data_IF_298040414743
#
_entry.id   IF_298040414743
#
_cell.length_a   1.000
_cell.length_b   1.000
_cell.length_c   1.000
_cell.angle_alpha   90.00
_cell.angle_beta   90.00
_cell.angle_gamma   90.00
#
_symmetry.space_group_name_H-M   'P 1'
#
loop_
_entity.id
_entity.type
_entity.pdbx_description
1 polymer ?
#
# COMPACT_ATOMS: atom_id res chain seq x y z
N UNK A 1 11.00 -34.36 -24.83
CA UNK A 1 10.82 -33.73 -25.13
C UNK A 1 11.03 -32.58 -23.83
N UNK A 2 11.75 -31.58 -23.96
CA UNK A 2 12.15 -30.36 -22.84
C UNK A 2 11.00 -29.73 -23.54
N UNK A 3 9.77 -29.75 -22.89
CA UNK A 3 8.48 -28.47 -23.14
C UNK A 3 9.39 -27.17 -22.65
N UNK A 4 9.97 -26.64 -22.86
CA UNK A 4 10.15 -25.13 -22.90
C UNK A 4 9.39 -24.16 -22.23
N UNK A 5 9.42 -24.27 -20.94
CA UNK A 5 7.87 -23.74 -20.37
C UNK A 5 8.21 -22.12 -20.43
N UNK A 6 7.24 -21.57 -21.15
CA UNK A 6 6.78 -19.94 -21.28
C UNK A 6 6.61 -19.49 -19.90
N UNK A 7 7.60 -18.99 -19.04
CA UNK A 7 7.42 -18.02 -17.46
C UNK A 7 6.80 -16.44 -18.20
N UNK A 8 5.72 -16.21 -17.67
CA UNK A 8 5.21 -15.45 -17.57
C UNK A 8 6.14 -14.30 -16.61
N UNK A 9 6.34 -13.09 -16.99
CA UNK A 9 7.01 -12.08 -15.45
C UNK A 9 5.89 -11.73 -14.38
N UNK A 10 6.63 -11.69 -13.35
CA UNK A 10 5.57 -11.63 -12.11
C UNK A 10 6.37 -10.02 -11.30
N UNK A 11 5.47 -8.88 -11.41
CA UNK A 11 3.95 -8.77 -11.84
C UNK A 11 3.92 -9.05 -12.91
N UNK A 12 2.96 -9.42 -13.85
CA UNK A 12 2.23 -8.90 -14.94
C UNK A 12 2.16 -7.89 -15.31
N UNK A 13 2.40 -7.11 -16.37
CA UNK A 13 2.61 -5.36 -16.53
C UNK A 13 1.74 -5.65 -18.29
N UNK A 14 0.81 -4.84 -18.25
CA UNK A 14 -0.14 -5.09 -19.44
C UNK A 14 -0.57 -3.47 -19.87
N UNK A 15 -0.10 -3.04 -21.22
CA UNK A 15 -0.39 -1.38 -21.39
C UNK A 15 -1.97 -2.02 -22.26
N UNK A 16 -3.05 -1.67 -21.68
CA UNK A 16 -4.48 -1.55 -21.75
C UNK A 16 -5.00 -0.29 -21.29
N UNK A 17 -5.58 0.30 -22.70
CA UNK A 17 -6.05 1.82 -22.17
C UNK A 17 -7.52 1.27 -21.55
N UNK A 18 -7.70 1.42 -20.16
CA UNK A 18 -9.13 0.93 -19.47
C UNK A 18 -9.82 2.36 -18.74
N UNK A 19 -10.64 2.78 -19.10
CA UNK A 19 -11.19 3.63 -17.91
C UNK A 19 -11.61 3.61 -16.77
N UNK A 20 -11.79 4.40 -16.02
CA UNK A 20 -11.83 4.31 -14.09
C UNK A 20 -12.91 3.09 -14.08
N UNK A 21 -14.15 3.09 -14.66
CA UNK A 21 -15.07 1.99 -14.38
C UNK A 21 -14.85 0.56 -15.21
N UNK A 22 -14.03 0.76 -16.42
CA UNK A 22 -13.54 -0.32 -16.72
C UNK A 22 -12.52 -1.00 -16.27
N UNK A 23 -11.64 -0.12 -15.54
CA UNK A 23 -10.82 -0.86 -14.52
C UNK A 23 -11.29 -1.18 -13.18
N UNK A 24 -12.05 -0.50 -12.91
CA UNK A 24 -13.18 -1.07 -11.18
C UNK A 24 -14.21 -2.37 -11.50
N UNK A 25 -14.71 -2.66 -12.98
CA UNK A 25 -15.41 -3.76 -13.61
C UNK A 25 -14.26 -4.70 -13.54
N UNK A 26 -13.54 -4.39 -14.15
CA UNK A 26 -12.51 -5.36 -14.21
C UNK A 26 -12.11 -6.44 -12.89
N UNK A 27 -11.59 -5.42 -12.12
CA UNK A 27 -11.56 -5.62 -10.45
C UNK A 27 -12.43 -5.97 -9.76
N UNK A 28 -13.42 -6.04 -9.98
CA UNK A 28 -14.79 -6.70 -9.12
C UNK A 28 -15.68 -7.86 -10.09
N UNK A 29 -15.63 -7.99 -11.13
CA UNK A 29 -15.42 -8.99 -12.21
C UNK A 29 -14.38 -10.62 -11.57
N UNK A 30 -13.10 -9.85 -10.84
CA UNK A 30 -11.78 -10.82 -11.18
C UNK A 30 -10.93 -10.84 -9.80
N UNK A 31 -12.15 -10.82 -8.26
CA UNK A 31 -11.77 -10.69 -7.09
C UNK A 31 -10.35 -11.95 -6.62
N UNK A 32 -10.28 -12.98 -7.63
CA UNK A 32 -9.46 -13.51 -6.87
C UNK A 32 -7.65 -13.09 -7.16
N UNK A 33 -7.93 -11.98 -8.09
CA UNK A 33 -6.76 -11.24 -8.32
C UNK A 33 -6.32 -9.87 -7.88
N UNK A 34 -5.07 -9.58 -7.53
CA UNK A 34 -5.07 -7.89 -7.05
C UNK A 34 -4.26 -7.51 -8.03
N UNK A 35 -5.08 -6.09 -8.58
CA UNK A 35 -4.81 -5.09 -9.55
C UNK A 35 -4.13 -3.92 -8.86
N UNK A 36 -3.39 -3.36 -9.84
CA UNK A 36 -3.24 -2.15 -9.51
C UNK A 36 -2.85 -0.89 -10.97
N UNK A 37 -3.12 0.04 -11.05
CA UNK A 37 -2.83 0.83 -12.18
C UNK A 37 -1.65 1.86 -11.77
N UNK A 38 -0.83 2.39 -12.97
CA UNK A 38 0.20 3.36 -12.97
C UNK A 38 -0.83 4.22 -13.62
N UNK A 39 -0.27 5.73 -13.11
CA UNK A 39 -0.83 6.99 -13.62
C UNK A 39 -0.60 7.07 -15.30
N UNK A 40 0.28 6.33 -15.66
CA UNK A 40 0.42 6.38 -16.97
C UNK A 40 -0.56 4.86 -17.72
N UNK A 41 -1.86 4.73 -16.97
CA UNK A 41 -2.36 3.40 -17.54
C UNK A 41 -2.35 1.64 -17.53
N UNK A 42 -0.72 1.94 -17.21
CA UNK A 42 -0.28 0.39 -17.21
C UNK A 42 -1.08 -0.47 -16.38
N UNK A 43 -1.86 -1.17 -16.50
CA UNK A 43 -2.88 -2.48 -15.78
C UNK A 43 -1.16 -3.59 -14.98
N UNK A 44 -1.19 -3.68 -13.51
CA UNK A 44 -0.13 -4.79 -12.94
C UNK A 44 -1.26 -5.46 -12.38
N UNK A 45 -1.02 -6.88 -12.33
CA UNK A 45 -1.00 -7.87 -11.90
C UNK A 45 -0.49 -8.53 -11.20
N UNK A 46 -0.52 -8.47 -9.46
CA UNK A 46 0.09 -9.47 -8.86
C UNK A 46 -0.17 -10.35 -8.51
N UNK A 47 0.31 -11.61 -8.17
CA UNK A 47 0.32 -13.39 -7.48
C UNK A 47 -0.32 -12.68 -6.05
N UNK A 48 -1.31 -13.75 -5.67
CA UNK A 48 -1.10 -13.82 -4.28
C UNK A 48 0.08 -13.42 -3.23
N UNK A 49 0.01 -13.04 -2.46
CA UNK A 49 0.34 -12.68 -1.49
C UNK A 49 1.38 -14.05 -0.41
N UNK A 50 2.01 -14.48 -0.68
CA UNK A 50 3.29 -15.62 0.09
C UNK A 50 2.98 -15.39 1.32
N UNK A 51 2.55 -17.13 2.13
CA UNK A 51 2.21 -17.20 3.30
C UNK A 51 3.00 -16.04 4.29
N UNK A 52 4.15 -16.35 4.85
CA UNK A 52 5.09 -15.68 5.42
C UNK A 52 4.81 -14.50 5.44
N UNK A 53 4.51 -13.65 4.11
CA UNK A 53 4.38 -11.83 4.29
C UNK A 53 3.03 -11.97 4.76
N UNK A 54 2.31 -12.67 4.28
CA UNK A 54 0.71 -12.67 4.96
C UNK A 54 0.58 -12.21 6.29
N UNK A 55 1.03 -13.13 6.95
CA UNK A 55 1.70 -13.52 8.62
C UNK A 55 2.19 -12.47 9.66
N UNK A 56 3.06 -11.80 8.45
CA UNK A 56 3.58 -10.52 9.06
C UNK A 56 2.39 -9.05 8.91
N UNK A 57 2.24 -9.55 7.65
CA UNK A 57 0.88 -7.52 7.23
C UNK A 57 -0.16 -7.93 7.99
N UNK A 58 -0.60 -8.86 8.18
CA UNK A 58 -1.70 -8.86 9.67
C UNK A 58 -1.13 -8.23 11.07
N UNK A 59 0.23 -8.23 11.48
CA UNK A 59 0.39 -7.67 12.50
C UNK A 59 0.73 -6.09 12.51
N UNK A 60 0.75 -6.02 11.25
CA UNK A 60 1.18 -4.85 11.22
C UNK A 60 -0.29 -4.05 10.77
N UNK A 61 -1.60 -4.26 10.07
CA UNK A 61 -2.59 -3.90 9.96
C UNK A 61 -3.89 -4.26 11.49
N UNK A 62 -3.12 -5.53 12.03
CA UNK A 62 -3.76 -5.43 13.53
C UNK A 62 -3.50 -4.56 14.32
N UNK A 63 -2.03 -4.46 14.82
CA UNK A 63 -1.34 -2.53 15.16
C UNK A 63 -2.16 -1.59 14.96
N UNK A 64 -2.45 -1.02 13.67
CA UNK A 64 -3.27 -0.10 13.18
C UNK A 64 -4.14 0.20 13.73
N UNK A 65 -5.18 -1.08 13.24
CA UNK A 65 -6.44 -0.89 13.75
C UNK A 65 -6.61 -0.86 15.25
N UNK A 66 -6.15 -1.42 16.05
CA UNK A 66 -6.13 -1.23 17.45
C UNK A 66 -5.97 0.01 17.91
N UNK A 67 -4.91 0.62 17.71
CA UNK A 67 -4.27 2.22 17.57
C UNK A 67 -5.78 2.89 16.84
N UNK A 68 -6.55 2.74 15.77
CA UNK A 68 -7.14 3.51 15.22
C UNK A 68 -8.72 3.40 15.98
N UNK A 69 -8.38 2.27 16.22
CA UNK A 69 -10.03 2.07 16.81
C UNK A 69 -10.60 2.64 18.60
N UNK A 70 -8.94 2.84 19.25
CA UNK A 70 -8.88 3.47 20.43
C UNK A 70 -8.89 5.05 19.91
N UNK A 71 -8.16 5.45 19.36
CA UNK A 71 -7.75 6.92 19.25
C UNK A 71 -8.96 7.76 18.38
N UNK A 72 -10.23 6.77 17.54
CA UNK A 72 -11.16 7.51 16.61
C UNK A 72 -10.91 8.58 15.61
N UNK A 73 -9.85 8.57 15.64
CA UNK A 73 -9.31 9.63 14.44
C UNK A 73 -9.12 9.45 13.19
N UNK A 74 -9.39 8.02 12.39
CA UNK A 74 -9.48 8.02 11.24
C UNK A 74 -10.18 6.51 10.84
N UNK A 75 -9.67 6.16 9.97
CA UNK A 75 -10.32 4.85 9.24
C UNK A 75 -8.41 4.15 8.73
N UNK A 76 -8.68 2.87 9.28
CA UNK A 76 -7.37 1.76 8.70
C UNK A 76 -7.76 0.83 7.80
N UNK A 77 -7.08 0.94 6.59
CA UNK A 77 -7.63 -0.03 5.77
C UNK A 77 -6.48 -1.17 5.56
N UNK A 78 -6.93 -2.55 4.91
CA UNK A 78 -6.17 -3.68 4.73
C UNK A 78 -5.37 -3.58 3.47
N UNK A 79 -4.50 -4.94 3.21
CA UNK A 79 -3.38 -4.68 1.87
C UNK A 79 -4.47 -5.09 0.89
N UNK A 80 -6.23 -5.16 0.58
CA UNK A 80 -6.99 -5.76 -0.30
C UNK A 80 -7.32 -4.07 -1.01
N UNK A 81 -7.38 -3.53 0.17
CA UNK A 81 -8.19 -2.05 -0.42
C UNK A 81 -7.29 -1.13 -1.33
N UNK A 82 -8.04 -0.47 -2.94
CA UNK A 82 -7.41 0.12 -3.37
C UNK A 82 -7.86 2.27 -3.58
N UNK A 83 -6.90 2.38 -3.69
CA UNK A 83 -7.20 4.07 -4.01
C UNK A 83 -6.95 4.62 -5.21
N UNK A 84 -8.03 5.41 -5.17
CA UNK A 84 -7.44 6.13 -6.77
C UNK A 84 -6.36 7.54 -6.43
N UNK A 85 -5.51 7.57 -6.89
CA UNK A 85 -4.57 8.72 -6.40
C UNK A 85 -4.52 10.11 -7.69
N UNK A 86 -4.34 11.21 -6.42
CA UNK A 86 -5.04 12.39 -7.71
C UNK A 86 -4.07 12.42 -8.80
N UNK A 87 -2.65 11.50 -9.64
CA UNK A 87 -2.29 11.48 -10.34
C UNK A 87 -3.05 10.45 -11.31
N UNK A 88 -3.87 10.05 -10.83
CA UNK A 88 -4.76 8.67 -11.78
C UNK A 88 -4.47 7.54 -11.25
N UNK A 89 -3.40 7.20 -10.83
CA UNK A 89 -2.66 5.82 -10.73
C UNK A 89 -3.82 5.57 -9.44
N UNK A 90 -4.11 3.45 -9.34
CA UNK A 90 -4.70 3.18 -8.49
C UNK A 90 -4.08 2.14 -7.55
N UNK A 91 -3.41 1.94 -6.56
CA UNK A 91 -2.36 1.76 -5.60
C UNK A 91 -3.20 0.82 -4.42
N UNK A 92 -2.91 -0.16 -4.01
CA UNK A 92 -3.02 -1.05 -2.76
C UNK A 92 -1.98 -1.03 -2.32
N UNK A 93 -1.83 -0.06 -0.72
CA UNK A 93 -0.83 -0.37 -0.04
C UNK A 93 -1.05 -1.34 0.96
N UNK A 94 -0.35 -2.01 1.47
CA UNK A 94 0.10 -3.20 2.28
C UNK A 94 -0.87 -2.81 3.89
N UNK A 95 -0.68 -1.86 4.31
CA UNK A 95 -1.92 -1.03 5.05
C UNK A 95 -1.84 0.51 4.80
N UNK A 96 -3.01 1.13 5.61
CA UNK A 96 -3.22 2.77 4.95
C UNK A 96 -3.81 3.31 5.69
N UNK A 97 -3.59 4.51 6.40
CA UNK A 97 -4.86 5.15 7.39
C UNK A 97 -5.05 6.61 6.90
N UNK A 98 -6.82 6.48 6.57
CA UNK A 98 -7.27 7.95 6.12
C UNK A 98 -7.76 8.63 7.84
N UNK A 99 -7.47 10.10 8.13
CA UNK A 99 -7.89 11.13 8.85
C UNK A 99 -9.52 11.04 8.58
N UNK A 100 -10.63 10.87 9.28
CA UNK A 100 -11.85 10.84 9.80
C UNK A 100 -12.45 12.03 8.78
N UNK A 101 -12.11 13.16 8.83
CA UNK A 101 -12.60 14.11 8.36
C UNK A 101 -12.51 13.83 6.48
N UNK A 102 -11.66 13.15 6.03
CA UNK A 102 -11.03 13.57 4.72
C UNK A 102 -11.97 12.29 3.98
N UNK A 103 -12.16 10.64 5.04
CA UNK A 103 -13.31 10.12 4.88
C UNK A 103 -14.81 10.17 4.91
N UNK A 104 -14.92 10.98 5.87
CA UNK A 104 -16.57 10.97 5.92
C UNK A 104 -16.89 12.64 5.21
N UNK A 105 -15.62 13.00 4.39
CA UNK A 105 -16.22 14.05 3.22
C UNK A 105 -16.39 13.54 1.92
N UNK A 106 -16.24 12.04 1.80
CA UNK A 106 -16.81 10.81 0.50
C UNK A 106 -18.02 11.15 0.07
N UNK A 107 -18.22 10.75 -0.62
CA UNK A 107 -19.99 10.20 -0.83
C UNK A 107 -20.01 8.85 -0.87
N UNK A 108 -20.79 7.96 -0.56
CA UNK A 108 -21.29 6.59 -0.24
C UNK A 108 -20.80 5.57 -1.16
N UNK A 109 -21.07 6.40 -2.67
CA UNK A 109 -20.51 5.94 -3.58
C UNK A 109 -18.67 5.41 -3.73
N UNK A 110 -18.47 6.91 -3.54
CA UNK A 110 -17.16 7.03 -3.45
C UNK A 110 -16.24 5.92 -2.57
N UNK A 111 -17.21 5.83 -1.45
CA UNK A 111 -16.35 4.90 -0.06
C UNK A 111 -16.74 3.31 -0.03
N UNK A 112 -17.69 3.13 -1.44
CA UNK A 112 -17.99 1.74 -1.82
C UNK A 112 -17.04 1.56 -2.94
N UNK A 113 -16.14 1.93 -3.85
CA UNK A 113 -15.27 2.13 -4.73
C UNK A 113 -13.58 2.35 -4.55
N UNK A 114 -12.68 2.27 -5.02
CA UNK A 114 -11.66 2.71 -4.99
C UNK A 114 -11.56 4.68 -4.92
N UNK A 115 -11.46 4.82 -3.32
CA UNK A 115 -11.73 6.00 -2.68
C UNK A 115 -11.07 7.17 -3.94
N UNK A 116 -11.42 8.20 -4.21
CA UNK A 116 -10.31 8.74 -4.81
C UNK A 116 -9.92 9.92 -3.65
N UNK A 117 -9.06 9.39 -3.02
CA UNK A 117 -7.99 10.09 -2.47
C UNK A 117 -6.72 9.16 -2.32
N UNK A 118 -5.29 10.17 -1.74
CA UNK A 118 -4.22 9.26 -1.30
C UNK A 118 -4.56 8.85 0.29
N UNK A 119 -4.25 8.03 1.11
CA UNK A 119 -3.98 7.97 2.54
C UNK A 119 -2.82 8.94 3.19
N UNK A 120 -3.93 9.50 3.92
CA UNK A 120 -2.60 9.72 4.95
C UNK A 120 -1.15 9.72 5.68
N UNK A 121 -1.67 8.00 5.80
CA UNK A 121 -0.22 6.93 5.96
C UNK A 121 -0.44 6.00 5.49
N UNK A 122 0.82 5.54 4.62
CA UNK A 122 0.84 4.04 4.17
C UNK A 122 2.10 3.20 4.15
N UNK A 123 1.74 2.02 4.04
CA UNK A 123 2.62 1.15 4.66
C UNK A 123 2.93 0.20 3.16
N UNK A 124 4.57 0.04 2.84
CA UNK A 124 4.65 -0.99 2.19
C UNK A 124 5.66 -1.97 2.82
N UNK A 125 5.08 -3.59 2.20
CA UNK A 125 5.93 -4.60 3.13
C UNK A 125 6.74 -5.35 2.25
N UNK A 126 8.19 -5.33 2.28
CA UNK A 126 8.41 -5.90 1.19
C UNK A 126 8.63 -7.33 0.98
N UNK A 127 7.99 -8.07 -0.53
CA UNK A 127 8.11 -9.17 0.21
C UNK A 127 9.28 -9.94 -0.66
N UNK A 128 9.75 -11.06 -0.47
CA UNK A 128 10.66 -12.02 -1.67
C UNK A 128 11.18 -11.11 -2.95
N UNK A 129 9.92 -11.68 -3.63
CA UNK A 129 9.88 -10.87 -5.04
C UNK A 129 10.29 -9.75 -5.30
N UNK A 130 9.90 -8.61 -4.77
CA UNK A 130 9.27 -7.75 -4.85
C UNK A 130 11.33 -6.43 -5.25
N UNK A 131 10.40 -5.71 -6.00
CA UNK A 131 12.40 -4.84 -6.21
C UNK A 131 11.95 -3.60 -5.36
N UNK A 132 13.24 -3.59 -4.62
CA UNK A 132 13.30 -2.47 -3.56
C UNK A 132 13.39 -0.76 -4.66
N UNK A 133 13.42 -0.80 -5.79
CA UNK A 133 13.83 0.47 -6.30
C UNK A 133 11.65 0.50 -6.74
N UNK A 134 11.07 -0.44 -7.48
CA UNK A 134 9.84 -0.33 -7.26
C UNK A 134 8.95 0.08 -6.52
N UNK A 135 9.55 -0.57 -4.86
CA UNK A 135 8.53 0.01 -3.77
C UNK A 135 9.01 1.44 -3.54
N UNK A 136 10.50 2.03 -4.00
CA UNK A 136 10.28 3.06 -3.90
C UNK A 136 10.25 4.32 -4.49
N UNK A 137 10.03 3.93 -5.86
CA UNK A 137 8.94 4.81 -6.71
C UNK A 137 7.51 4.96 -6.33
N UNK A 138 7.44 4.05 -5.75
CA UNK A 138 5.59 3.59 -5.17
C UNK A 138 5.96 4.27 -4.03
N UNK A 139 6.67 4.63 -3.05
CA UNK A 139 6.65 5.15 -2.12
C UNK A 139 6.59 7.06 -1.89
N UNK A 140 7.38 6.96 -2.78
CA UNK A 140 7.31 8.35 -3.55
C UNK A 140 6.16 9.10 -4.56
N UNK A 141 5.44 8.35 -4.69
CA UNK A 141 4.30 8.38 -5.63
C UNK A 141 3.48 8.92 -4.93
N UNK A 142 3.28 7.55 -3.46
CA UNK A 142 2.44 8.71 -2.76
C UNK A 142 2.28 9.82 -1.90
N UNK A 143 3.62 9.87 -1.45
CA UNK A 143 4.23 10.71 -0.84
C UNK A 143 3.78 11.95 -1.70
N UNK A 144 3.86 12.61 -3.05
CA UNK A 144 3.81 13.35 -3.88
C UNK A 144 2.13 13.42 -4.07
N UNK A 145 1.33 12.27 -3.88
CA UNK A 145 0.25 12.14 -4.15
C UNK A 145 -0.89 12.44 -2.85
N UNK A 146 -0.20 12.92 -1.71
CA UNK A 146 -0.47 13.68 -0.30
C UNK A 146 -0.68 13.01 0.32
N UNK A 147 0.12 11.49 0.76
CA UNK A 147 0.87 10.77 1.62
C UNK A 147 1.62 11.96 2.79
N UNK A 148 0.92 11.72 3.94
CA UNK A 148 1.69 12.84 5.31
C UNK A 148 2.74 11.92 5.85
N UNK A 149 2.90 10.38 5.76
CA UNK A 149 3.87 9.83 6.23
C UNK A 149 3.85 8.25 5.33
N UNK A 150 5.35 7.87 4.78
CA UNK A 150 4.98 6.61 4.34
C UNK A 150 6.31 5.53 4.51
N UNK A 151 6.25 4.62 5.07
CA UNK A 151 6.79 3.72 5.63
C UNK A 151 7.50 1.99 4.60
N UNK A 152 8.07 2.25 4.05
CA UNK A 152 8.94 1.12 3.69
C UNK A 152 9.70 0.36 4.68
N UNK A 153 8.97 -0.85 4.30
CA UNK A 153 9.36 -2.06 5.54
C UNK A 153 10.34 -3.07 5.12
N UNK A 154 11.63 -3.19 4.86
CA UNK A 154 12.18 -4.15 3.81
C UNK A 154 13.20 -5.39 5.16
N UNK A 155 12.15 -5.85 5.03
CA UNK A 155 12.27 -7.72 5.72
C UNK A 155 13.84 -8.05 5.19
N UNK A 156 14.04 -7.99 4.21
CA UNK A 156 15.21 -8.76 3.60
C UNK A 156 16.40 -8.06 4.35
N UNK A 157 16.85 -6.73 4.15
CA UNK A 157 17.71 -6.06 4.61
C UNK A 157 17.37 -5.37 6.22
N UNK A 158 16.40 -5.75 6.70
CA UNK A 158 16.09 -5.50 8.18
C UNK A 158 16.26 -4.31 8.02
N UNK A 159 15.64 -3.09 7.57
CA UNK A 159 15.51 -1.68 7.15
C UNK A 159 14.15 -1.43 7.20
N UNK A 160 14.36 -0.33 7.68
CA UNK A 160 12.67 0.91 7.10
C UNK A 160 13.29 2.51 6.76
N UNK A 161 12.39 2.38 5.91
CA UNK A 161 12.65 3.95 5.53
C UNK A 161 11.41 4.50 5.77
N UNK A 162 11.55 5.61 5.97
CA UNK A 162 10.75 6.81 6.64
C UNK A 162 10.06 8.06 5.11
N UNK A 163 9.21 7.94 4.80
CA UNK A 163 8.78 8.97 3.67
C UNK A 163 8.38 10.16 4.50
N UNK A 164 8.44 10.89 4.15
CA UNK A 164 7.67 12.43 4.69
C UNK A 164 8.13 13.45 2.99
N UNK A 165 6.75 14.28 3.55
CA UNK A 165 7.01 15.70 2.27
C UNK A 165 7.88 16.13 2.41
N UNK A 166 8.44 16.77 1.26
CA UNK A 166 9.51 17.96 1.28
C UNK A 166 10.96 17.26 2.35
N UNK A 167 11.06 16.17 2.60
CA UNK A 167 11.98 15.90 3.26
C UNK A 167 12.62 14.57 2.93
N UNK A 168 13.98 14.62 3.08
CA UNK A 168 15.05 13.61 2.16
C UNK A 168 14.28 11.62 3.44
N UNK A 169 14.80 10.79 2.51
CA UNK A 169 14.02 9.67 3.49
C UNK A 169 15.31 9.07 4.17
N UNK A 170 14.37 9.16 6.03
CA UNK A 170 15.24 8.09 6.95
C UNK A 170 15.46 7.20 6.76
N UNK A 171 16.45 6.36 7.26
CA UNK A 171 16.83 5.18 7.09
C UNK A 171 17.10 4.51 8.12
N UNK A 172 16.32 3.34 8.42
CA UNK A 172 16.52 2.95 10.26
C UNK A 172 16.93 1.77 9.92
N UNK A 173 18.24 1.18 10.43
CA UNK A 173 18.60 -0.26 10.70
C UNK A 173 18.25 -1.20 11.54
N UNK A 174 17.68 -2.16 11.37
CA UNK A 174 16.75 -3.35 12.33
C UNK A 174 16.00 -2.50 13.63
N UNK A 175 15.08 -1.41 13.56
CA UNK A 175 14.36 -0.41 14.59
C UNK A 175 13.34 -1.80 15.02
N UNK A 176 13.25 -1.38 16.27
CA UNK A 176 12.65 -2.00 17.23
C UNK A 176 11.23 -1.89 17.53
N UNK A 177 10.71 -0.64 17.29
CA UNK A 177 9.53 0.19 16.93
C UNK A 177 9.87 1.76 16.04
N UNK A 178 8.49 1.67 15.14
CA UNK A 178 8.25 3.06 14.91
C UNK A 178 7.45 4.10 15.18
N UNK A 179 7.55 5.17 15.63
CA UNK A 179 6.35 5.93 15.73
C UNK A 179 5.89 6.39 14.84
N UNK A 180 4.14 6.76 14.71
CA UNK A 180 3.40 7.54 13.54
C UNK A 180 3.63 8.75 14.11
N UNK A 181 4.60 9.55 14.30
CA UNK A 181 5.13 11.04 14.34
C UNK A 181 3.50 11.78 15.04
N UNK A 182 3.33 12.89 14.03
CA UNK A 182 2.38 13.69 14.05
C UNK A 182 1.09 13.56 13.63
N UNK A 183 1.28 12.79 12.53
CA UNK A 183 0.31 11.94 11.35
C UNK A 183 -0.74 10.82 12.26
N UNK A 184 -0.07 10.24 13.18
CA UNK A 184 -0.70 9.07 13.63
C UNK A 184 -0.33 9.17 15.56
N UNK A 185 -1.17 10.26 16.29
CA UNK A 185 -0.48 10.85 17.47
C UNK A 185 -0.71 9.46 18.63
N UNK A 186 0.35 9.12 19.21
CA UNK A 186 0.64 7.97 20.04
C UNK A 186 1.05 6.38 19.36
N UNK A 187 0.61 6.55 18.06
CA UNK A 187 0.96 5.32 17.46
C UNK A 187 2.54 4.64 17.53
N UNK A 188 2.51 3.67 17.79
CA UNK A 188 3.77 3.27 17.99
C UNK A 188 3.84 1.79 17.19
N UNK A 189 4.45 1.51 16.09
CA UNK A 189 4.23 -0.16 15.46
C UNK A 189 5.59 -0.96 15.91
N UNK A 190 5.15 -1.81 16.29
CA UNK A 190 6.36 -2.55 17.13
C UNK A 190 6.77 -3.85 16.11
N UNK A 191 8.20 -3.87 15.92
CA UNK A 191 8.37 -4.72 14.35
C UNK A 191 8.75 -6.33 14.63
N UNK A 192 9.22 -6.04 16.13
CA UNK A 192 9.54 -7.47 16.53
C UNK A 192 8.59 -8.88 16.10
N UNK A 193 7.57 -8.87 15.75
CA UNK A 193 6.79 -9.84 14.89
C UNK A 193 6.95 -9.84 13.60
N UNK A 194 7.36 -8.63 12.82
CA UNK A 194 7.29 -8.40 11.26
C UNK A 194 8.77 -8.71 10.99
N UNK A 195 9.86 -8.81 11.61
CA UNK A 195 11.39 -9.27 11.43
C UNK A 195 11.46 -10.62 10.81
#
# INVERSE_FOLDING_TARGET
>A
MDTETLSLPSPLRLSINLTDEQFWQLCSSNRDYRFERTAEGELIVMPPTGSDTGRRNIKITTQLEIWNSQSKLGIAFDSSTGFKLPNGAERSPDASWVKKERWESLTAEQQEKFAPLCPDFVIELRSPSDSLSQLQEKMREYINNGARLGWLIDRKNQRVEIYCPNKDVEIFSSPQNLSGKDVLPGFVLNLDEIW
#
